data_IF_712014375711
#
_entry.id   IF_712014375711
#
_cell.length_a   1.000
_cell.length_b   1.000
_cell.length_c   1.000
_cell.angle_alpha   90.00
_cell.angle_beta   90.00
_cell.angle_gamma   90.00
#
_symmetry.space_group_name_H-M   'P 1'
#
loop_
_entity.id
_entity.type
_entity.pdbx_description
1 polymer ?
#
# COMPACT_ATOMS: atom_id res chain seq x y z
N UNK A 1 2.53 -19.85 -3.84
CA UNK A 1 2.94 -18.78 -2.43
C UNK A 1 1.19 -18.90 -2.61
N UNK A 2 0.38 -18.32 -1.10
CA UNK A 2 -0.69 -18.20 -0.86
C UNK A 2 -1.25 -16.26 -1.47
N UNK A 3 -2.06 -16.12 -2.17
CA UNK A 3 -2.48 -15.08 -2.45
C UNK A 3 -2.27 -13.71 -1.83
N UNK A 4 -2.96 -14.01 -0.30
CA UNK A 4 -2.30 -12.52 0.65
C UNK A 4 -0.90 -12.25 1.02
N UNK A 5 0.01 -13.09 0.52
CA UNK A 5 1.32 -12.89 0.66
C UNK A 5 1.32 -12.09 -0.60
N UNK A 6 1.06 -12.63 -1.37
CA UNK A 6 1.65 -12.21 -2.81
C UNK A 6 1.17 -11.02 -2.84
N UNK A 7 -0.49 -10.58 -2.40
CA UNK A 7 -0.20 -9.42 -2.22
C UNK A 7 -0.10 -7.97 -0.96
N UNK A 8 0.54 -8.74 -0.25
CA UNK A 8 1.10 -8.18 1.06
C UNK A 8 2.53 -7.72 0.77
N UNK A 9 2.90 -8.25 -0.23
CA UNK A 9 4.37 -8.12 -0.77
C UNK A 9 4.53 -7.24 -2.08
N UNK A 10 3.41 -6.81 -2.35
CA UNK A 10 3.01 -6.06 -3.50
C UNK A 10 2.80 -4.78 -3.41
N UNK A 11 1.62 -4.84 -1.88
CA UNK A 11 1.89 -3.24 -0.96
C UNK A 11 2.83 -2.69 -0.54
N UNK A 12 3.65 -3.66 0.34
CA UNK A 12 4.80 -3.42 0.48
C UNK A 12 5.14 -2.57 -0.65
N UNK A 13 5.96 -3.07 -1.88
CA UNK A 13 6.74 -3.14 -2.90
C UNK A 13 6.23 -1.34 -2.93
N UNK A 14 4.33 -1.17 -3.09
CA UNK A 14 4.10 0.01 -3.90
C UNK A 14 4.79 1.02 -2.54
N UNK A 15 4.76 0.93 -1.05
CA UNK A 15 4.87 1.53 -0.01
C UNK A 15 6.34 2.26 -0.36
N UNK A 16 6.97 1.22 -0.77
CA UNK A 16 8.45 1.41 -0.63
C UNK A 16 8.66 2.55 -2.41
N UNK A 17 7.93 2.22 -3.37
CA UNK A 17 7.57 3.51 -4.29
C UNK A 17 7.25 4.94 -4.46
N UNK A 18 5.97 4.66 -3.33
CA UNK A 18 5.25 5.76 -2.94
C UNK A 18 6.53 6.70 -1.65
N UNK A 19 6.96 6.28 -1.17
CA UNK A 19 8.49 6.72 -0.23
C UNK A 19 9.75 7.39 -1.32
N UNK A 20 9.76 6.09 -2.12
CA UNK A 20 11.18 6.85 -3.11
C UNK A 20 10.59 8.19 -3.46
N UNK A 21 9.38 7.90 -4.17
CA UNK A 21 8.75 9.27 -5.00
C UNK A 21 8.99 10.48 -4.07
N UNK A 22 8.20 11.07 -2.88
CA UNK A 22 8.33 11.43 -1.85
C UNK A 22 10.08 12.16 -1.91
N UNK A 23 10.87 11.39 -1.51
CA UNK A 23 12.75 11.57 -1.65
C UNK A 23 13.18 11.47 -3.33
N UNK A 24 12.85 11.64 -4.45
CA UNK A 24 12.70 11.66 -6.06
C UNK A 24 12.91 13.64 -5.75
N UNK A 25 11.60 14.26 -5.11
CA UNK A 25 11.58 15.23 -5.12
C UNK A 25 11.13 16.13 -6.79
N UNK A 26 10.02 15.28 -7.03
CA UNK A 26 9.53 15.46 -8.14
C UNK A 26 10.51 14.84 -9.31
N UNK A 27 11.05 13.57 -9.34
CA UNK A 27 11.38 13.12 -10.35
C UNK A 27 12.72 13.12 -10.57
N UNK A 28 13.56 14.83 -9.95
CA UNK A 28 14.68 14.92 -10.06
C UNK A 28 16.17 14.30 -9.37
N UNK A 29 15.59 13.57 -8.43
CA UNK A 29 16.70 12.99 -8.12
C UNK A 29 16.85 11.13 -9.01
N UNK A 30 18.00 10.70 -9.78
CA UNK A 30 18.05 10.09 -9.96
C UNK A 30 17.64 8.31 -9.23
N UNK A 31 18.61 7.98 -8.68
CA UNK A 31 18.20 6.90 -7.49
C UNK A 31 16.96 6.81 -6.93
N UNK A 32 16.10 7.75 -6.21
CA UNK A 32 14.95 7.90 -5.37
C UNK A 32 13.71 7.27 -6.84
N UNK A 33 14.28 7.53 -8.05
CA UNK A 33 13.37 8.17 -9.46
C UNK A 33 13.70 6.40 -9.48
N UNK A 34 14.58 5.90 -9.59
CA UNK A 34 14.94 4.82 -10.13
C UNK A 34 13.94 3.32 -9.40
N UNK A 35 14.03 3.52 -8.27
CA UNK A 35 13.61 2.99 -6.79
C UNK A 35 12.00 3.11 -7.39
N UNK A 36 11.30 4.11 -7.60
CA UNK A 36 10.04 4.40 -7.77
C UNK A 36 9.38 3.69 -9.02
N UNK A 37 10.40 3.37 -9.85
CA UNK A 37 9.61 2.64 -11.42
C UNK A 37 10.00 1.41 -11.00
N UNK A 38 10.61 0.88 -10.19
CA UNK A 38 11.35 -0.86 -9.95
C UNK A 38 10.34 -1.14 -8.64
N UNK A 39 10.05 -0.33 -7.96
CA UNK A 39 8.67 -1.03 -6.76
C UNK A 39 7.53 -0.88 -7.19
N UNK A 40 7.21 0.04 -8.52
CA UNK A 40 5.74 0.01 -8.63
C UNK A 40 5.80 -0.51 -9.87
N UNK A 41 6.46 -1.35 -10.05
CA UNK A 41 6.72 -1.99 -11.34
C UNK A 41 6.68 -3.91 -10.91
N UNK A 42 7.07 -3.56 -9.67
CA UNK A 42 6.88 -4.70 -8.74
C UNK A 42 5.94 -5.18 -8.56
N UNK A 43 5.35 -4.13 -7.80
CA UNK A 43 3.72 -3.76 -6.83
C UNK A 43 2.78 -4.05 -8.05
N UNK A 44 2.55 -3.79 -9.09
CA UNK A 44 1.70 -4.15 -10.12
C UNK A 44 1.68 -5.18 -10.93
N UNK A 45 2.97 -6.10 -10.81
CA UNK A 45 2.73 -7.12 -11.43
C UNK A 45 2.54 -8.18 -10.49
N UNK A 46 2.91 -7.84 -9.03
CA UNK A 46 2.22 -8.58 -8.03
C UNK A 46 0.75 -8.63 -7.89
N UNK A 47 0.14 -7.74 -8.28
CA UNK A 47 -0.87 -7.39 -8.37
C UNK A 47 -1.84 -7.96 -9.12
N UNK A 48 -1.51 -7.88 -10.41
CA UNK A 48 -1.74 -8.25 -11.69
C UNK A 48 -1.91 -10.37 -11.27
N UNK A 49 -1.00 -10.88 -10.45
CA UNK A 49 -1.29 -12.29 -10.01
C UNK A 49 -1.82 -12.18 -9.20
N UNK A 50 -2.18 -11.88 -8.41
CA UNK A 50 -3.22 -11.80 -7.01
C UNK A 50 -4.70 -11.57 -7.72
N UNK A 51 -5.05 -10.89 -8.76
CA UNK A 51 -6.45 -10.65 -9.69
C UNK A 51 -6.13 -12.27 -10.50
N UNK A 52 -5.89 -12.86 -10.26
CA UNK A 52 -6.09 -14.48 -10.52
C UNK A 52 -6.49 -15.13 -9.34
N UNK A 53 -6.67 -14.99 -8.75
CA UNK A 53 -7.42 -15.87 -7.17
C UNK A 53 -8.16 -14.83 -6.30
N UNK A 54 -8.30 -13.70 -6.50
CA UNK A 54 -8.90 -12.93 -5.55
C UNK A 54 -9.70 -11.81 -6.46
N UNK A 55 -11.11 -11.47 -6.00
CA UNK A 55 -12.07 -10.07 -6.55
C UNK A 55 -11.10 -8.91 -6.27
N UNK A 56 -11.65 -8.38 -7.61
CA UNK A 56 -10.79 -6.87 -7.45
C UNK A 56 -10.85 -6.07 -6.71
N UNK A 57 -12.60 -5.85 -6.63
CA UNK A 57 -12.86 -5.04 -5.44
C UNK A 57 -12.40 -5.49 -3.99
N UNK A 58 -12.06 -6.62 -3.67
CA UNK A 58 -11.45 -7.15 -2.44
C UNK A 58 -10.19 -6.62 -2.45
N UNK A 59 -9.13 -7.39 -3.25
CA UNK A 59 -7.75 -6.83 -3.78
C UNK A 59 -7.60 -5.39 -3.53
N UNK A 60 -8.61 -4.85 -4.29
CA UNK A 60 -8.18 -3.17 -4.19
C UNK A 60 -8.30 -2.84 -2.97
N UNK A 61 -9.32 -2.79 -2.02
CA UNK A 61 -9.62 -2.05 -0.77
C UNK A 61 -8.86 -2.63 -0.09
N UNK A 62 -8.25 -3.85 -0.12
CA UNK A 62 -7.33 -4.32 0.88
C UNK A 62 -6.01 -3.61 0.71
N UNK A 63 -5.76 -3.20 -1.00
CA UNK A 63 -4.49 -2.77 -1.40
C UNK A 63 -4.52 -1.10 -0.79
N UNK A 64 -5.61 -0.53 -1.29
CA UNK A 64 -6.00 0.64 -0.52
C UNK A 64 -6.09 1.27 0.78
N UNK A 65 -6.57 0.11 1.89
CA UNK A 65 -6.71 0.74 2.68
C UNK A 65 -5.68 0.30 3.59
N UNK A 66 -4.98 -0.50 3.26
CA UNK A 66 -3.55 -1.62 4.03
C UNK A 66 -1.97 -0.37 3.49
N UNK A 67 -2.34 0.27 2.32
CA UNK A 67 -1.50 0.84 1.78
C UNK A 67 -1.44 2.46 2.16
N UNK A 68 -2.58 2.89 2.49
CA UNK A 68 -2.70 4.06 3.04
C UNK A 68 -2.38 4.18 4.53
N UNK A 69 -2.61 2.54 5.52
CA UNK A 69 -2.42 2.47 6.56
C UNK A 69 -0.45 2.94 7.20
N UNK A 70 0.06 2.00 5.96
CA UNK A 70 1.35 1.90 6.15
C UNK A 70 1.79 3.35 5.97
N UNK A 71 1.61 4.42 4.62
CA UNK A 71 2.29 5.10 3.96
C UNK A 71 2.01 6.08 4.83
N UNK A 72 0.81 6.20 5.78
CA UNK A 72 0.69 7.09 6.82
C UNK A 72 1.69 6.86 8.34
N UNK A 73 2.40 5.71 8.44
CA UNK A 73 3.29 5.16 9.33
C UNK A 73 4.69 5.55 8.70
N UNK A 74 5.01 5.56 7.27
CA UNK A 74 6.17 6.19 7.11
C UNK A 74 6.10 7.34 6.99
N UNK A 75 4.63 8.31 6.77
CA UNK A 75 4.99 9.94 6.54
C UNK A 75 4.90 10.23 8.36
N UNK A 76 4.73 9.70 9.23
CA UNK A 76 4.89 9.90 10.84
C UNK A 76 6.31 9.48 11.07
N UNK A 77 6.73 8.23 10.69
CA UNK A 77 7.94 8.44 11.45
C UNK A 77 9.20 8.30 10.19
N UNK A 78 9.21 9.01 9.24
CA UNK A 78 10.36 8.95 7.95
C UNK A 78 10.33 10.71 8.13
N UNK A 79 9.08 11.16 7.53
CA UNK A 79 9.20 12.20 7.14
C UNK A 79 8.46 13.47 8.24
N UNK A 80 8.64 13.17 9.48
CA UNK A 80 8.18 13.97 10.40
C UNK A 80 6.62 14.49 10.55
N UNK A 81 5.64 13.80 9.45
CA UNK A 81 4.17 14.16 9.78
C UNK A 81 3.30 13.95 10.30
N UNK A 82 2.77 14.85 10.95
CA UNK A 82 2.09 15.23 12.31
C UNK A 82 0.41 13.65 12.36
N UNK A 83 0.65 13.12 13.44
CA UNK A 83 -0.30 11.55 13.58
C UNK A 83 -1.51 12.71 15.05
N UNK A 84 -2.55 12.54 14.69
CA UNK A 84 -3.83 13.41 15.22
C UNK A 84 -5.35 12.35 15.68
N UNK A 85 -5.93 12.83 16.56
CA UNK A 85 -7.00 11.63 16.82
C UNK A 85 -8.06 11.11 15.41
N UNK A 86 -8.07 12.26 14.49
CA UNK A 86 -8.85 12.38 13.15
C UNK A 86 -7.76 11.41 12.69
N UNK A 87 -7.28 11.59 12.62
CA UNK A 87 -5.96 10.98 11.56
C UNK A 87 -6.13 8.91 11.69
N UNK A 88 -5.71 8.83 13.50
CA UNK A 88 -6.02 7.66 13.98
C UNK A 88 -7.37 6.74 13.78
N UNK A 89 -8.06 7.51 14.07
CA UNK A 89 -9.49 7.11 13.77
C UNK A 89 -9.94 7.08 12.52
N UNK A 90 -9.44 7.61 11.72
CA UNK A 90 -9.93 7.18 10.11
C UNK A 90 -9.40 6.12 9.77
N UNK A 91 -7.99 5.86 9.90
CA UNK A 91 -7.14 4.59 9.63
C UNK A 91 -7.77 3.39 10.51
N UNK A 92 -8.12 3.82 11.64
CA UNK A 92 -8.71 2.53 12.49
C UNK A 92 -10.32 2.01 11.95
N UNK A 93 -10.77 3.04 11.42
CA UNK A 93 -12.40 3.01 10.33
C UNK A 93 -11.89 2.10 9.04
N UNK A 94 -10.89 2.48 8.14
CA UNK A 94 -10.31 1.70 7.28
C UNK A 94 -9.62 0.40 7.80
N UNK A 95 -9.12 0.01 9.10
CA UNK A 95 -8.72 -1.03 8.96
C UNK A 95 -9.99 -1.97 9.32
N UNK A 96 -11.05 -1.44 10.11
CA UNK A 96 -12.29 -2.72 10.69
C UNK A 96 -12.94 -2.64 9.21
N UNK A 97 -13.32 -1.27 8.27
CA UNK A 97 -13.78 -1.99 7.14
C UNK A 97 -12.60 -2.91 6.08
N UNK A 98 -11.60 -3.04 6.11
CA UNK A 98 -10.91 -4.10 5.79
C UNK A 98 -10.98 -5.56 6.10
N UNK A 99 -11.00 -5.36 7.62
CA UNK A 99 -11.57 -6.98 8.24
C UNK A 99 -12.93 -7.65 7.48
N UNK A 100 -14.15 -6.44 7.82
CA UNK A 100 -15.22 -6.61 7.01
C UNK A 100 -15.07 -7.43 5.77
N UNK A 101 -14.15 -6.49 5.40
CA UNK A 101 -14.77 -7.07 3.59
C UNK A 101 -14.12 -8.59 3.59
N UNK A 102 -12.62 -8.82 4.04
CA UNK A 102 -12.35 -10.30 4.31
C UNK A 102 -13.37 -11.17 5.07
N UNK A 103 -14.20 -11.05 5.84
CA UNK A 103 -15.16 -11.64 6.65
C UNK A 103 -16.04 -11.75 5.47
N UNK A 104 -15.92 -10.75 4.65
CA UNK A 104 -17.77 -11.18 3.24
C UNK A 104 -17.35 -11.79 2.25
N UNK A 105 -16.16 -12.42 2.58
CA UNK A 105 -15.45 -13.49 1.46
C UNK A 105 -15.03 -13.46 0.28
N UNK A 106 -14.55 -13.04 0.72
CA UNK A 106 -13.72 -11.49 -0.61
C UNK A 106 -12.21 -12.40 -0.78
N UNK A 107 -11.81 -13.28 -0.07
CA UNK A 107 -10.45 -13.68 -0.32
C UNK A 107 -10.68 -15.61 -0.64
#
# INVERSE_FOLDING_TARGET
MPAWLLLIGAIVMEVVGTTALKLSDGFTRLVPSLVVVAGYALAFIGLGLVLKRMEVSVAYAIWAGLGTALVALVGVFLFGETMNWVKAGSLGLIVVGLIGLNLAGGS
#
